data_IF_183010074105
#
_entry.id   IF_183010074105
#
_cell.length_a   1.000
_cell.length_b   1.000
_cell.length_c   1.000
_cell.angle_alpha   90.00
_cell.angle_beta   90.00
_cell.angle_gamma   90.00
#
_symmetry.space_group_name_H-M   'P 1'
#
loop_
_entity.id
_entity.type
_entity.pdbx_description
1 polymer ?
#
# COMPACT_ATOMS: atom_id res chain seq x y z
N UNK A 1 31.89 56.15 7.44
CA UNK A 1 31.57 54.95 6.00
C UNK A 1 30.67 54.30 6.43
N UNK A 2 29.51 53.91 6.38
CA UNK A 2 28.57 53.09 7.20
C UNK A 2 28.24 52.04 5.99
N UNK A 3 28.57 50.37 6.42
CA UNK A 3 28.54 49.47 5.34
C UNK A 3 27.10 48.95 5.52
N UNK A 4 26.30 49.40 4.33
CA UNK A 4 24.67 48.63 4.72
C UNK A 4 24.86 47.15 3.97
N UNK A 5 24.46 46.48 4.79
CA UNK A 5 24.18 44.96 3.94
C UNK A 5 22.97 44.48 3.78
N UNK A 6 22.87 44.38 2.91
CA UNK A 6 21.80 43.99 1.91
C UNK A 6 21.43 42.67 2.05
N UNK A 7 20.51 42.21 2.63
CA UNK A 7 19.24 41.34 3.37
C UNK A 7 18.75 40.61 2.40
N UNK A 8 19.03 39.69 1.33
CA UNK A 8 18.01 38.60 0.16
C UNK A 8 17.25 37.82 1.23
N UNK A 9 15.92 38.14 0.82
CA UNK A 9 14.94 37.19 1.23
C UNK A 9 14.70 36.31 0.17
N UNK A 10 15.17 35.08 0.91
CA UNK A 10 14.52 34.06 -0.12
C UNK A 10 13.02 33.89 0.24
N UNK A 11 12.52 33.89 -0.73
CA UNK A 11 10.78 33.65 -1.15
C UNK A 11 10.89 31.64 -1.06
N UNK A 12 10.53 31.36 -0.12
CA UNK A 12 9.80 29.41 0.61
C UNK A 12 8.06 29.50 -1.19
N UNK A 13 8.40 29.30 -2.05
CA UNK A 13 7.25 28.79 -2.51
C UNK A 13 6.83 27.35 -2.20
N UNK A 14 5.70 27.48 -1.31
CA UNK A 14 4.82 26.55 -0.88
C UNK A 14 4.43 26.33 -1.84
N UNK A 15 4.73 24.95 -2.76
CA UNK A 15 3.83 24.23 -3.40
C UNK A 15 2.24 24.16 -2.69
N UNK A 16 1.86 24.21 -3.24
CA UNK A 16 0.22 23.66 -2.43
C UNK A 16 -0.24 21.96 -3.61
N UNK A 17 0.32 21.15 -2.49
CA UNK A 17 -0.94 19.97 -3.52
C UNK A 17 -1.98 20.44 -3.39
N UNK A 18 -2.70 20.91 -4.70
CA UNK A 18 -4.05 20.43 -4.88
C UNK A 18 -4.37 18.98 -4.54
N UNK A 19 -5.09 18.57 -3.51
CA UNK A 19 -5.55 17.64 -3.22
C UNK A 19 -7.30 17.50 -4.81
N UNK A 20 -7.11 16.19 -5.34
CA UNK A 20 -8.49 16.59 -6.63
C UNK A 20 -9.76 15.78 -6.07
N UNK A 21 -10.63 16.74 -5.55
CA UNK A 21 -11.72 16.24 -4.99
C UNK A 21 -12.56 15.92 -6.31
N UNK A 22 -13.31 14.36 -6.26
CA UNK A 22 -13.50 13.47 -7.02
C UNK A 22 -14.70 14.19 -7.48
N UNK A 23 -15.06 14.93 -8.65
CA UNK A 23 -16.22 15.60 -8.97
C UNK A 23 -17.15 14.54 -9.85
N UNK A 24 -18.51 14.64 -9.43
CA UNK A 24 -18.87 13.75 -10.38
C UNK A 24 -19.56 14.64 -11.36
N UNK A 25 -19.89 13.85 -12.64
CA UNK A 25 -19.48 14.66 -14.20
C UNK A 25 -21.24 15.65 -14.47
N UNK A 26 -21.86 15.53 -13.58
CA UNK A 26 -23.16 15.61 -13.43
C UNK A 26 -23.53 16.85 -12.29
N UNK A 27 -22.46 17.48 -11.93
CA UNK A 27 -22.56 18.44 -10.75
C UNK A 27 -23.08 18.21 -9.47
N UNK A 28 -23.86 16.98 -9.29
CA UNK A 28 -24.11 16.49 -7.82
C UNK A 28 -23.21 15.52 -7.01
N UNK A 29 -23.10 16.20 -6.80
CA UNK A 29 -21.60 15.27 -5.46
C UNK A 29 -22.72 14.10 -4.28
N UNK A 30 -22.65 13.24 -4.75
CA UNK A 30 -23.28 12.31 -3.71
C UNK A 30 -23.02 12.08 -2.26
N UNK A 31 -22.10 13.48 -1.71
CA UNK A 31 -21.84 13.26 -0.58
C UNK A 31 -21.79 14.60 -0.11
N UNK A 32 -22.68 14.71 0.35
CA UNK A 32 -22.90 16.58 0.53
C UNK A 32 -22.42 16.60 2.21
N UNK A 33 -21.91 17.17 2.94
CA UNK A 33 -21.47 17.14 3.89
C UNK A 33 -20.23 15.62 3.99
N UNK A 34 -19.96 14.99 3.83
CA UNK A 34 -19.27 13.73 3.97
C UNK A 34 -18.25 14.42 3.13
N UNK A 35 -17.15 14.39 4.16
CA UNK A 35 -15.40 13.56 3.26
C UNK A 35 -14.63 12.62 2.80
N UNK A 36 -14.99 12.60 1.43
CA UNK A 36 -13.55 11.71 0.87
C UNK A 36 -12.55 11.79 0.02
N UNK A 37 -11.10 11.49 1.03
CA UNK A 37 -9.88 11.80 0.98
C UNK A 37 -9.46 10.09 0.09
N UNK A 38 -9.09 10.42 -1.14
CA UNK A 38 -7.98 9.79 -1.53
C UNK A 38 -7.34 8.69 -0.72
N UNK A 39 -7.01 7.37 -0.78
CA UNK A 39 -5.90 6.61 -0.10
C UNK A 39 -4.46 6.49 -1.21
N UNK A 40 -4.12 6.76 -0.88
CA UNK A 40 -2.33 6.92 -1.81
C UNK A 40 -1.55 5.35 -1.61
N UNK A 41 -1.92 5.01 -3.10
CA UNK A 41 -1.68 3.82 -3.43
C UNK A 41 -0.30 3.90 -4.04
N UNK A 42 1.00 3.06 -2.94
CA UNK A 42 2.29 3.01 -3.31
C UNK A 42 2.70 2.01 -4.77
N UNK A 43 2.94 2.72 -5.73
CA UNK A 43 3.15 2.15 -6.57
C UNK A 43 2.01 1.81 -7.92
N UNK A 44 1.21 2.41 -7.73
CA UNK A 44 -0.23 2.24 -8.64
C UNK A 44 0.44 2.83 -10.28
N UNK A 45 -0.51 2.34 -11.04
CA UNK A 45 -1.11 1.12 -11.55
C UNK A 45 -0.56 -0.06 -11.20
N UNK A 46 0.51 -0.64 -11.17
CA UNK A 46 1.16 -1.55 -10.74
C UNK A 46 1.37 -2.05 -9.65
N UNK A 47 2.15 -3.42 -9.27
CA UNK A 47 1.97 -4.03 -7.93
C UNK A 47 3.35 -3.32 -7.14
N UNK A 48 3.58 -3.28 -6.03
CA UNK A 48 4.95 -2.76 -5.35
C UNK A 48 5.69 -2.79 -5.80
N UNK A 49 5.82 -4.37 -7.26
CA UNK A 49 7.70 -4.33 -7.48
C UNK A 49 7.22 -3.95 -8.65
N UNK A 50 6.78 -3.39 -8.84
CA UNK A 50 6.19 -3.00 -10.47
C UNK A 50 6.16 -3.70 -11.62
N UNK A 51 5.04 -5.15 -11.30
CA UNK A 51 4.45 -6.20 -11.79
C UNK A 51 3.13 -5.36 -12.85
N UNK A 52 3.14 -5.78 -13.94
CA UNK A 52 1.50 -5.29 -14.27
C UNK A 52 0.72 -6.61 -13.87
N UNK A 53 -0.77 -6.43 -13.48
CA UNK A 53 -1.85 -7.01 -13.08
C UNK A 53 -2.91 -7.13 -13.89
N UNK A 54 -3.99 -8.07 -13.60
CA UNK A 54 -4.44 -7.90 -14.33
C UNK A 54 -5.86 -8.55 -12.92
N UNK A 55 -6.99 -8.25 -12.98
CA UNK A 55 -8.55 -8.96 -12.52
C UNK A 55 -8.13 -10.04 -13.22
N UNK A 56 -9.05 -11.38 -12.15
CA UNK A 56 -9.28 -12.83 -12.67
C UNK A 56 -10.32 -12.48 -13.42
N UNK A 57 -10.33 -13.27 -14.35
CA UNK A 57 -11.13 -13.30 -15.41
C UNK A 57 -12.18 -14.17 -15.16
N UNK A 58 -12.58 -15.04 -14.36
CA UNK A 58 -13.68 -15.79 -13.92
C UNK A 58 -15.03 -14.95 -13.25
N UNK A 59 -15.76 -15.31 -12.39
CA UNK A 59 -16.49 -15.50 -11.18
C UNK A 59 -15.85 -14.82 -10.11
N UNK A 60 -15.83 -13.51 -9.86
CA UNK A 60 -15.11 -12.73 -8.61
C UNK A 60 -15.46 -13.36 -7.53
N UNK A 61 -14.27 -13.60 -6.64
CA UNK A 61 -14.13 -13.53 -5.60
C UNK A 61 -13.58 -13.09 -4.39
N UNK A 62 -13.96 -12.31 -3.46
CA UNK A 62 -12.89 -10.91 -2.69
C UNK A 62 -13.61 -11.58 -1.26
N UNK A 63 -11.93 -11.86 -0.60
CA UNK A 63 -12.06 -11.51 0.52
C UNK A 63 -10.93 -10.89 0.94
N UNK A 64 -11.34 -10.42 2.39
CA UNK A 64 -11.08 -9.28 3.06
C UNK A 64 -10.49 -10.15 4.47
N UNK A 65 -9.36 -9.50 5.34
CA UNK A 65 -8.81 -10.12 6.17
C UNK A 65 -8.63 -9.01 7.13
N UNK A 66 -8.32 -8.38 8.38
CA UNK A 66 -7.80 -7.67 9.21
C UNK A 66 -6.66 -8.80 9.76
N UNK A 67 -5.01 -8.33 9.79
CA UNK A 67 -3.90 -9.02 9.62
C UNK A 67 -3.43 -8.02 10.93
N UNK A 68 -2.98 -8.32 12.01
CA UNK A 68 -2.57 -7.61 13.01
C UNK A 68 -0.74 -8.83 13.18
N UNK A 69 0.19 -8.00 12.83
CA UNK A 69 1.67 -8.64 13.09
C UNK A 69 2.23 -7.82 14.28
N UNK A 70 2.72 -8.80 15.65
CA UNK A 70 2.90 -8.32 16.55
C UNK A 70 4.39 -7.69 16.55
N UNK A 71 4.84 -6.98 17.42
CA UNK A 71 6.32 -6.46 17.67
C UNK A 71 7.11 -7.69 17.98
N UNK A 72 8.47 -7.47 16.44
CA UNK A 72 9.10 -8.89 16.87
C UNK A 72 8.59 -10.55 16.14
N UNK A 73 7.60 -10.55 15.42
CA UNK A 73 7.10 -11.60 14.68
C UNK A 73 6.57 -10.95 13.29
N UNK A 74 6.67 -11.95 12.55
CA UNK A 74 6.75 -12.07 11.06
C UNK A 74 5.94 -12.96 10.28
N UNK A 75 5.64 -12.97 9.28
CA UNK A 75 4.59 -13.99 8.59
C UNK A 75 6.14 -14.90 7.54
N UNK A 76 6.04 -16.23 7.67
CA UNK A 76 6.40 -16.91 6.88
C UNK A 76 6.85 -16.27 5.44
N UNK A 77 8.03 -16.80 4.57
CA UNK A 77 8.20 -16.81 3.52
C UNK A 77 7.22 -17.36 2.62
N UNK A 78 6.19 -16.64 2.14
CA UNK A 78 5.23 -16.70 0.85
C UNK A 78 5.23 -15.81 -0.29
N UNK A 79 4.04 -16.51 -0.85
CA UNK A 79 3.73 -15.57 -2.36
C UNK A 79 2.05 -15.50 -2.29
N UNK A 80 1.78 -14.54 -3.32
CA UNK A 80 0.28 -14.70 -3.26
C UNK A 80 0.06 -14.93 -5.03
N UNK A 81 -0.56 -15.77 -5.55
CA UNK A 81 -1.24 -16.21 -7.02
C UNK A 81 -1.71 -14.80 -7.81
N UNK A 82 -2.65 -14.31 -6.71
CA UNK A 82 -3.87 -13.11 -7.14
C UNK A 82 -3.24 -11.74 -6.98
N UNK A 83 -4.04 -11.04 -7.32
CA UNK A 83 -4.03 -9.17 -6.85
C UNK A 83 -4.42 -9.66 -5.37
N UNK A 84 -3.47 -8.84 -4.49
CA UNK A 84 -3.71 -8.50 -2.60
C UNK A 84 -3.60 -6.73 -2.62
N UNK A 85 -4.74 -6.29 -2.36
CA UNK A 85 -4.58 -5.01 -1.95
C UNK A 85 -4.58 -4.63 -0.34
N UNK A 86 -3.88 -4.40 0.06
CA UNK A 86 -2.89 -4.00 1.40
C UNK A 86 -3.52 -2.38 1.80
N UNK A 87 -4.08 -2.19 2.75
CA UNK A 87 -4.12 -1.02 3.60
C UNK A 87 -3.52 -1.15 5.01
N UNK A 88 -3.12 0.04 4.97
CA UNK A 88 -2.19 -0.18 6.10
C UNK A 88 -2.88 0.76 7.22
N UNK A 89 -3.63 -0.13 8.34
CA UNK A 89 -4.49 0.62 9.43
C UNK A 89 -3.33 1.50 10.32
N UNK A 90 -2.46 1.25 10.53
CA UNK A 90 -1.86 1.69 11.87
C UNK A 90 -0.82 0.53 12.22
N UNK A 91 0.77 1.40 12.78
CA UNK A 91 1.98 0.84 12.71
C UNK A 91 2.54 0.71 11.40
N UNK A 92 3.88 0.83 11.40
CA UNK A 92 4.72 0.56 10.40
C UNK A 92 4.52 -0.54 9.90
N UNK A 93 4.61 -1.35 8.32
CA UNK A 93 4.75 -2.66 7.82
C UNK A 93 5.82 -2.68 7.13
N UNK A 94 7.00 -3.30 7.43
CA UNK A 94 7.70 -3.86 6.55
C UNK A 94 8.07 -5.08 5.82
N UNK A 95 7.92 -4.95 4.64
CA UNK A 95 7.90 -6.48 3.87
C UNK A 95 9.27 -6.08 3.17
N UNK A 96 10.36 -7.99 3.23
CA UNK A 96 11.33 -7.78 2.78
C UNK A 96 10.93 -8.88 1.58
N UNK A 97 11.23 -8.54 0.43
CA UNK A 97 11.51 -8.64 -1.35
C UNK A 97 12.44 -9.30 -1.41
N UNK A 98 13.17 -10.02 -0.20
CA UNK A 98 14.83 -11.19 -1.22
C UNK A 98 15.82 -10.19 -1.96
N UNK A 99 15.97 -10.44 -2.69
CA UNK A 99 16.92 -10.17 -3.89
C UNK A 99 16.64 -8.18 -4.60
N UNK A 100 15.25 -7.85 -4.26
CA UNK A 100 14.16 -7.02 -4.91
C UNK A 100 14.37 -5.53 -3.77
N UNK A 101 15.27 -6.30 -2.33
CA UNK A 101 15.10 -5.34 -1.14
C UNK A 101 14.14 -5.03 -0.06
N UNK A 102 14.23 -4.05 0.77
CA UNK A 102 12.80 -3.80 1.58
C UNK A 102 12.00 -2.49 1.46
N UNK A 103 10.71 -2.78 1.94
CA UNK A 103 9.74 -1.44 1.58
C UNK A 103 9.24 -1.68 3.27
N UNK A 104 8.97 -0.48 3.13
CA UNK A 104 8.35 0.11 4.60
C UNK A 104 6.48 1.29 4.27
N UNK A 105 6.07 0.61 4.99
CA UNK A 105 4.74 0.89 4.48
C UNK A 105 4.26 1.41 5.31
N UNK A 106 3.49 3.12 5.68
CA UNK A 106 2.96 3.96 6.44
C UNK A 106 1.47 3.75 6.76
N UNK A 107 1.09 3.77 7.85
CA UNK A 107 -0.14 4.01 8.31
C UNK A 107 -1.25 5.02 7.19
N UNK A 108 -2.84 5.05 6.68
CA UNK A 108 -2.73 5.42 5.84
C UNK A 108 -2.58 5.48 4.13
N UNK A 109 -1.56 4.53 3.99
CA UNK A 109 -1.23 4.27 2.41
C UNK A 109 -2.17 2.96 2.11
N UNK A 110 -1.77 2.44 0.80
CA UNK A 110 -1.79 1.06 0.49
C UNK A 110 -0.86 0.58 -0.52
N UNK A 111 -1.34 -0.61 -1.20
CA UNK A 111 -0.56 -0.88 -2.18
C UNK A 111 -1.68 -2.01 -2.66
N UNK A 112 -0.70 -2.87 -3.96
CA UNK A 112 -1.34 -3.99 -4.96
C UNK A 112 0.24 -4.99 -4.19
N UNK A 113 -0.15 -6.02 -3.51
CA UNK A 113 1.17 -6.95 -3.05
C UNK A 113 1.75 -7.43 -4.59
N UNK A 114 3.03 -8.00 -4.58
CA UNK A 114 3.93 -8.61 -5.65
C UNK A 114 2.98 -10.03 -5.81
N UNK A 115 3.12 -9.99 -7.09
CA UNK A 115 2.15 -11.44 -7.54
C UNK A 115 3.44 -12.33 -8.07
N UNK A 116 3.23 -13.72 -6.96
CA UNK A 116 4.37 -14.73 -7.94
C UNK A 116 5.36 -14.43 -7.07
N UNK A 117 5.84 -13.61 -5.96
CA UNK A 117 7.13 -13.38 -5.40
C UNK A 117 6.94 -13.20 -3.89
N UNK A 118 8.05 -14.36 -3.53
CA UNK A 118 8.13 -14.81 -2.24
C UNK A 118 8.64 -13.26 -1.42
N UNK A 119 8.05 -13.14 -0.17
CA UNK A 119 8.24 -12.05 0.86
C UNK A 119 7.77 -12.51 2.37
N UNK A 120 8.59 -11.74 2.87
CA UNK A 120 7.85 -11.38 4.50
C UNK A 120 7.51 -10.21 4.89
N UNK A 121 6.94 -10.29 5.78
CA UNK A 121 5.99 -8.93 6.15
C UNK A 121 6.34 -9.41 8.15
N UNK A 122 6.88 -8.18 8.43
CA UNK A 122 6.57 -7.91 10.12
C UNK A 122 6.21 -6.18 10.40
N UNK A 123 6.47 -6.40 11.47
CA UNK A 123 5.82 -4.98 12.22
C UNK A 123 7.71 -4.23 12.31
N UNK A 124 7.42 -3.10 11.49
CA UNK A 124 9.34 -2.11 11.46
C UNK A 124 9.12 -1.17 12.84
N UNK A 125 8.27 -1.12 13.56
CA UNK A 125 8.70 0.12 14.80
C UNK A 125 8.15 -0.62 16.26
N UNK A 126 7.82 0.02 16.82
CA UNK A 126 7.24 -0.10 18.90
C UNK A 126 5.99 -0.71 18.86
N UNK A 127 4.98 -0.74 17.75
CA UNK A 127 3.70 -1.11 17.67
C UNK A 127 3.70 -2.01 16.61
N UNK A 128 2.53 -2.89 16.93
CA UNK A 128 2.32 -4.07 15.85
C UNK A 128 1.62 -3.18 14.60
N UNK A 129 1.74 -3.80 13.30
CA UNK A 129 1.52 -3.62 12.30
C UNK A 129 0.13 -4.09 12.06
N UNK A 130 -1.01 -2.90 11.77
CA UNK A 130 -2.98 -3.65 11.60
C UNK A 130 -2.55 -3.17 10.12
N UNK A 131 -2.97 -3.94 9.43
CA UNK A 131 -3.92 -4.19 7.71
C UNK A 131 -4.77 -4.50 7.75
N UNK A 132 -5.75 -4.46 6.69
CA UNK A 132 -6.70 -4.66 6.12
C UNK A 132 -5.97 -5.14 4.81
N UNK A 133 -5.90 -6.58 4.53
CA UNK A 133 -5.92 -7.10 3.18
C UNK A 133 -6.79 -7.51 1.95
N UNK A 134 -6.84 -7.29 1.04
CA UNK A 134 -8.38 -7.62 0.26
C UNK A 134 -7.80 -8.57 -1.08
N UNK A 135 -8.03 -9.99 -0.71
CA UNK A 135 -7.98 -10.56 -2.00
C UNK A 135 -8.55 -10.65 -3.02
N UNK A 136 -8.05 -10.28 -4.31
CA UNK A 136 -8.98 -10.14 -5.81
C UNK A 136 -8.78 -11.27 -6.70
N UNK A 137 -9.59 -11.81 -6.38
CA UNK A 137 -9.37 -13.83 -6.75
C UNK A 137 -10.86 -14.25 -7.88
N UNK A 138 -10.90 -15.64 -8.23
CA UNK A 138 -11.87 -15.97 -8.96
C UNK A 138 -12.09 -17.56 -7.92
N UNK A 139 -13.62 -17.46 -8.26
CA UNK A 139 -13.95 -18.67 -7.67
C UNK A 139 -13.25 -20.13 -8.04
N UNK A 140 -12.08 -20.56 -7.40
CA UNK A 140 -11.11 -21.61 -7.70
C UNK A 140 -10.70 -22.20 -6.54
N UNK A 141 -10.55 -23.50 -6.48
CA UNK A 141 -10.00 -23.77 -4.80
C UNK A 141 -8.35 -23.74 -4.89
N UNK A 142 -8.35 -22.77 -3.71
CA UNK A 142 -6.86 -22.36 -3.43
C UNK A 142 -6.00 -21.27 -3.87
N UNK A 143 -6.89 -20.36 -4.79
CA UNK A 143 -6.05 -19.47 -5.59
C UNK A 143 -5.77 -18.03 -4.48
N UNK A 144 -6.59 -18.00 -3.18
CA UNK A 144 -6.46 -16.78 -2.53
C UNK A 144 -5.84 -17.16 -0.93
N UNK A 145 -5.27 -17.79 -1.24
CA UNK A 145 -4.56 -18.71 0.07
C UNK A 145 -2.93 -18.15 0.08
N UNK A 146 -2.57 -17.73 0.67
CA UNK A 146 -0.92 -17.75 0.66
C UNK A 146 -0.24 -19.28 0.54
N UNK A 147 0.78 -18.90 -0.45
CA UNK A 147 1.23 -20.17 -0.74
C UNK A 147 2.86 -20.27 -0.20
N UNK A 148 2.89 -21.18 0.73
CA UNK A 148 4.46 -21.44 1.07
C UNK A 148 5.44 -21.52 0.04
N UNK A 149 6.39 -20.38 0.56
CA UNK A 149 8.38 -20.89 -0.32
C UNK A 149 9.21 -21.17 0.14
N UNK A 150 9.48 -22.23 -0.26
CA UNK A 150 10.91 -22.94 -0.17
C UNK A 150 11.96 -21.77 0.68
N UNK A 151 12.59 -22.17 1.84
CA UNK A 151 13.63 -21.41 1.73
C UNK A 151 14.54 -21.37 0.96
N UNK A 152 15.61 -20.55 0.79
CA UNK A 152 16.81 -20.64 -0.24
C UNK A 152 17.75 -21.36 0.75
N UNK A 153 18.04 -22.80 -0.03
CA UNK A 153 19.22 -23.50 0.76
C UNK A 153 20.56 -22.48 1.01
#
# INVERSE_FOLDING_TARGET
MTLFKKFTATAITLLSVNAMALTHVDGKVPYEDIEATPITMVGAPKTTLGQDFKYPAGQPLIEAFNIEIPVGKQTDLHKHLVPLYVYIVSGDLEVDYGSKGKKIYKPGTSYVEAIDWCHIGKAAGKTPAKVIGIYLGEKTPDQIKPVACAKPN
#
